data_IF_642576950205
#
_entry.id   IF_642576950205
#
_cell.length_a   1.000
_cell.length_b   1.000
_cell.length_c   1.000
_cell.angle_alpha   90.00
_cell.angle_beta   90.00
_cell.angle_gamma   90.00
#
_symmetry.space_group_name_H-M   'P 1'
#
loop_
_entity.id
_entity.type
_entity.pdbx_description
1 polymer ?
#
# COMPACT_ATOMS: atom_id res chain seq x y z
N UNK A 1 -13.14 -25.66 1.31
CA UNK A 1 -14.17 -24.38 1.97
C UNK A 1 -14.02 -23.03 1.90
N UNK A 2 -14.26 -22.10 1.18
CA UNK A 2 -14.54 -20.83 1.23
C UNK A 2 -14.12 -19.97 2.16
N UNK A 3 -13.45 -19.13 2.66
CA UNK A 3 -13.56 -18.16 3.53
C UNK A 3 -14.14 -16.78 3.36
N UNK A 4 -14.77 -16.40 3.52
CA UNK A 4 -15.17 -14.82 3.21
C UNK A 4 -14.58 -13.98 4.36
N UNK A 5 -14.04 -12.52 4.00
CA UNK A 5 -14.10 -12.06 5.34
C UNK A 5 -13.97 -10.41 4.81
N UNK A 6 -13.85 -9.79 5.50
CA UNK A 6 -14.15 -8.13 5.23
C UNK A 6 -13.60 -6.81 6.59
N UNK A 7 -12.13 -6.86 6.02
CA UNK A 7 -11.49 -5.46 6.91
C UNK A 7 -10.83 -6.04 8.12
N UNK A 8 -10.00 -5.22 8.95
CA UNK A 8 -8.56 -5.70 9.46
C UNK A 8 -9.26 -5.95 10.97
N UNK A 9 -11.16 -5.68 11.47
CA UNK A 9 -11.31 -5.83 12.80
C UNK A 9 -11.74 -7.19 12.76
N UNK A 10 -12.23 -8.14 11.53
CA UNK A 10 -12.55 -9.20 11.61
C UNK A 10 -11.85 -10.49 12.55
N UNK A 11 -12.30 -11.59 13.31
CA UNK A 11 -11.30 -12.32 14.35
C UNK A 11 -11.69 -13.91 13.13
N UNK A 12 -10.71 -14.18 13.23
CA UNK A 12 -9.42 -14.95 12.50
C UNK A 12 -8.62 -14.11 11.69
N UNK A 13 -9.73 -13.69 10.98
CA UNK A 13 -9.01 -13.11 9.45
C UNK A 13 -8.70 -11.97 8.96
N UNK A 14 -9.06 -10.64 9.89
CA UNK A 14 -8.39 -9.44 9.88
C UNK A 14 -7.29 -9.20 8.94
N UNK A 15 -6.42 -10.24 9.24
CA UNK A 15 -4.50 -10.21 9.10
C UNK A 15 -4.54 -10.24 7.57
N UNK A 16 -5.61 -11.18 6.74
CA UNK A 16 -5.64 -11.33 5.40
C UNK A 16 -5.95 -10.02 4.75
N UNK A 17 -6.54 -8.87 5.73
CA UNK A 17 -6.81 -7.99 4.65
C UNK A 17 -5.11 -6.81 4.44
N UNK A 18 -4.92 -5.83 3.20
CA UNK A 18 -3.58 -5.34 3.20
C UNK A 18 -3.92 -4.10 4.02
N UNK A 19 -4.69 -3.59 4.24
CA UNK A 19 -4.74 -2.72 5.29
C UNK A 19 -4.06 -3.18 6.70
N UNK A 20 -3.94 -4.19 7.28
CA UNK A 20 -3.53 -4.96 8.75
C UNK A 20 -2.28 -4.28 8.65
N UNK A 21 -2.35 -3.89 10.11
CA UNK A 21 -0.83 -3.74 10.72
C UNK A 21 0.17 -4.57 11.07
N UNK A 22 0.75 -5.27 9.88
CA UNK A 22 2.11 -6.13 9.84
C UNK A 22 3.45 -5.22 9.04
N UNK A 23 3.30 -4.72 9.89
CA UNK A 23 4.79 -4.27 9.29
C UNK A 23 6.07 -4.88 8.89
N UNK A 24 6.63 -4.94 7.54
CA UNK A 24 8.00 -5.55 7.01
C UNK A 24 8.74 -4.43 5.89
N UNK A 25 9.71 -5.32 6.24
CA UNK A 25 11.35 -4.55 4.88
C UNK A 25 11.16 -4.92 3.89
N UNK A 26 11.17 -4.15 3.32
CA UNK A 26 11.45 -4.22 1.42
C UNK A 26 12.24 -3.08 0.76
N UNK A 27 12.79 -2.92 -0.10
CA UNK A 27 13.37 -2.11 -0.99
C UNK A 27 14.52 -1.36 0.10
N UNK A 28 14.86 -1.96 0.95
CA UNK A 28 16.07 -1.01 2.63
C UNK A 28 14.95 0.33 3.27
N UNK A 29 13.90 -0.28 3.34
CA UNK A 29 12.38 0.81 3.80
C UNK A 29 11.71 -0.15 4.31
N UNK A 30 11.41 0.53 5.89
CA UNK A 30 10.28 -0.11 6.72
C UNK A 30 8.88 0.19 6.45
N UNK A 31 7.86 -0.84 6.24
CA UNK A 31 6.40 0.02 5.72
C UNK A 31 5.63 -0.21 6.71
N UNK A 32 4.65 0.08 6.89
CA UNK A 32 3.59 -0.29 8.08
C UNK A 32 2.54 -1.25 7.55
N UNK A 33 2.05 -1.28 6.14
CA UNK A 33 1.60 -2.21 5.54
C UNK A 33 1.41 -2.29 4.25
N UNK A 34 0.99 -3.45 3.59
CA UNK A 34 1.19 -3.57 1.79
C UNK A 34 0.43 -2.26 1.39
N UNK A 35 -0.54 -1.89 2.05
CA UNK A 35 -0.86 -0.63 1.14
C UNK A 35 -0.17 0.59 1.23
N UNK A 36 0.71 0.32 2.37
CA UNK A 36 1.98 1.65 2.28
C UNK A 36 2.81 1.52 0.84
N UNK A 37 3.01 0.36 1.02
CA UNK A 37 4.03 0.23 -0.16
C UNK A 37 3.55 0.27 -1.14
N UNK A 38 2.29 -0.07 -1.56
CA UNK A 38 1.51 -0.33 -2.96
C UNK A 38 1.30 0.89 -3.64
N UNK A 39 0.69 2.09 -2.48
CA UNK A 39 0.60 3.15 -2.98
C UNK A 39 1.87 4.27 -3.41
N UNK A 40 2.92 3.89 -2.42
CA UNK A 40 4.51 4.44 -3.03
C UNK A 40 4.60 4.10 -4.10
N UNK A 41 4.77 3.27 -4.41
CA UNK A 41 4.74 2.43 -5.76
C UNK A 41 4.65 3.15 -6.97
N UNK A 42 3.35 3.91 -6.45
CA UNK A 42 2.76 4.61 -7.90
C UNK A 42 3.92 5.76 -8.32
N UNK A 43 4.41 6.02 -7.81
CA UNK A 43 5.27 6.97 -7.30
C UNK A 43 6.54 6.85 -8.11
N UNK A 44 6.92 5.96 -8.40
CA UNK A 44 8.27 5.11 -8.73
C UNK A 44 8.84 6.45 -9.38
N UNK A 45 10.27 6.61 -9.15
CA UNK A 45 10.93 7.75 -9.61
C UNK A 45 11.11 9.01 -9.07
N UNK A 46 10.27 9.18 -7.75
CA UNK A 46 9.51 10.48 -7.12
C UNK A 46 9.88 10.24 -5.67
N UNK A 47 10.78 10.14 -5.28
CA UNK A 47 11.30 9.92 -3.40
C UNK A 47 10.59 10.12 -2.80
N UNK A 48 10.52 11.65 -3.07
CA UNK A 48 9.88 12.78 -1.98
C UNK A 48 8.35 12.03 -1.84
N UNK A 49 7.55 11.73 -2.88
CA UNK A 49 6.46 11.45 -2.56
C UNK A 49 5.83 9.63 -2.07
N UNK A 50 7.32 8.70 -2.44
CA UNK A 50 7.38 7.54 -1.63
C UNK A 50 7.46 7.59 -0.24
N UNK A 51 8.71 8.76 0.22
CA UNK A 51 8.85 8.50 1.56
C UNK A 51 7.52 9.71 2.31
N UNK A 52 7.03 10.50 1.78
CA UNK A 52 5.64 10.96 2.29
C UNK A 52 4.17 9.97 2.20
N UNK A 53 4.37 9.12 1.77
CA UNK A 53 3.28 8.38 1.48
C UNK A 53 3.82 6.96 2.78
N UNK A 54 5.06 6.58 2.81
CA UNK A 54 5.48 5.48 3.59
C UNK A 54 5.32 6.38 5.25
N UNK A 55 5.40 7.60 5.20
CA UNK A 55 5.76 8.17 6.68
C UNK A 55 3.86 8.22 7.72
N UNK A 56 2.95 8.04 6.43
CA UNK A 56 1.12 8.30 7.18
C UNK A 56 1.25 7.12 8.22
N UNK A 57 0.24 7.98 9.06
CA UNK A 57 0.05 6.90 9.98
C UNK A 57 -0.89 6.02 9.83
N UNK A 58 -2.07 6.25 8.75
CA UNK A 58 -2.92 5.74 8.41
C UNK A 58 -2.97 4.74 7.26
N UNK A 59 -3.79 3.46 6.87
CA UNK A 59 -3.44 2.96 5.45
C UNK A 59 -4.81 3.72 4.70
N UNK A 60 -5.53 4.29 5.50
CA UNK A 60 -6.69 4.65 4.30
C UNK A 60 -6.45 5.76 4.07
N UNK A 61 -5.57 6.64 4.76
CA UNK A 61 -5.02 8.36 4.49
C UNK A 61 -3.81 8.25 2.81
N UNK A 62 -3.31 6.91 2.87
CA UNK A 62 -2.11 6.28 1.88
C UNK A 62 -3.01 6.31 1.25
N UNK A 63 -3.99 5.06 0.90
CA UNK A 63 -4.86 4.99 -0.12
C UNK A 63 -6.07 6.19 -0.90
N UNK A 64 -5.94 6.77 0.20
CA UNK A 64 -6.48 8.47 -0.58
C UNK A 64 -5.87 9.25 -1.18
N UNK A 65 -4.79 9.01 -0.63
CA UNK A 65 -3.24 10.20 -0.89
C UNK A 65 -2.94 9.59 -2.53
N UNK A 66 -2.86 8.24 -2.42
CA UNK A 66 -2.08 7.80 -3.51
C UNK A 66 -3.14 7.61 -4.50
N UNK A 67 -4.21 7.61 -4.88
CA UNK A 67 -5.36 7.72 -5.92
C UNK A 67 -5.80 9.07 -6.34
N UNK A 68 -4.58 10.11 -5.82
CA UNK A 68 -5.20 11.18 -5.89
C UNK A 68 -4.27 11.44 -7.24
N UNK A 69 -4.81 12.01 -8.76
CA UNK A 69 -3.82 12.25 -9.97
C UNK A 69 -3.21 13.47 -10.24
N UNK A 70 -3.62 14.63 -8.97
CA UNK A 70 -2.88 15.74 -8.77
C UNK A 70 -1.27 15.02 -8.50
N UNK A 71 -0.66 14.29 -8.65
CA UNK A 71 0.88 13.23 -8.02
C UNK A 71 0.93 12.94 -9.32
N UNK A 72 2.34 12.69 -9.70
CA UNK A 72 3.10 12.11 -11.52
C UNK A 72 3.18 10.67 -11.04
N UNK A 73 1.87 10.03 -11.34
CA UNK A 73 1.95 8.42 -11.35
C UNK A 73 2.82 8.18 -12.70
N UNK A 74 3.58 7.32 -12.01
CA UNK A 74 4.08 6.36 -13.05
C UNK A 74 2.97 5.70 -14.41
N UNK A 75 3.65 5.22 -15.73
CA UNK A 75 3.10 5.69 -16.56
C UNK A 75 2.34 4.04 -16.98
N UNK A 76 3.23 2.92 -16.67
CA UNK A 76 3.27 2.03 -16.43
C UNK A 76 2.38 0.91 -15.43
N UNK A 77 2.16 2.06 -14.42
CA UNK A 77 0.81 1.35 -13.49
C UNK A 77 0.27 0.54 -13.23
N UNK A 78 -1.07 0.25 -14.37
CA UNK A 78 -1.45 -0.43 -14.43
C UNK A 78 -1.11 -2.54 -15.04
N UNK A 79 0.30 -1.90 -15.60
CA UNK A 79 0.46 -3.63 -15.82
C UNK A 79 1.51 -3.83 -14.56
N UNK A 80 2.22 -3.16 -14.26
CA UNK A 80 2.85 -3.41 -13.10
C UNK A 80 2.35 -3.41 -11.53
N UNK A 81 0.95 -3.12 -11.68
CA UNK A 81 0.53 -3.15 -9.81
C UNK A 81 0.22 -4.34 -9.37
N UNK A 82 -0.13 -5.54 -9.86
CA UNK A 82 0.20 -6.76 -9.68
C UNK A 82 1.60 -7.45 -9.06
N UNK A 83 2.57 -6.98 -9.77
CA UNK A 83 3.90 -7.37 -9.70
C UNK A 83 4.37 -6.85 -8.32
N UNK A 84 3.68 -5.36 -7.72
CA UNK A 84 4.45 -4.95 -6.96
C UNK A 84 3.34 -5.11 -5.64
N UNK A 85 2.42 -6.20 -5.99
CA UNK A 85 1.45 -6.70 -4.88
C UNK A 85 1.83 -7.87 -4.41
N UNK A 86 2.24 -8.77 -4.92
CA UNK A 86 2.50 -9.99 -5.04
C UNK A 86 4.09 -10.93 -3.99
#
# INVERSE_FOLDING_TARGET
MPIYFYGTKEIPYGCFSNFSAHPFALDGLRWRTSEHYFQAMKFAGHPEHIEALRLMPSPMQVAKAGRSRARPLREDWESVKDDVMR
#
